data_IF_978391696638
#
_entry.id   IF_978391696638
#
_cell.length_a   1.000
_cell.length_b   1.000
_cell.length_c   1.000
_cell.angle_alpha   90.00
_cell.angle_beta   90.00
_cell.angle_gamma   90.00
#
_symmetry.space_group_name_H-M   'P 1'
#
loop_
_entity.id
_entity.type
_entity.pdbx_description
1 polymer ?
#
# COMPACT_ATOMS: atom_id res chain seq x y z
N UNK A 1 -7.32 5.45 -38.58
CA UNK A 1 -7.28 4.35 -36.82
C UNK A 1 -5.95 5.12 -36.19
N UNK A 2 -7.38 5.98 -35.20
CA UNK A 2 -6.63 6.70 -34.02
C UNK A 2 -7.51 6.05 -32.99
N UNK A 3 -7.22 5.59 -32.02
CA UNK A 3 -7.71 5.67 -30.90
C UNK A 3 -7.19 5.03 -29.40
N UNK A 4 -6.18 4.08 -29.67
CA UNK A 4 -5.88 3.33 -28.51
C UNK A 4 -4.56 4.34 -27.47
N UNK A 5 -3.99 4.89 -27.92
CA UNK A 5 -2.73 6.00 -27.28
C UNK A 5 -3.50 7.05 -26.16
N UNK A 6 -5.03 7.10 -26.37
CA UNK A 6 -5.40 7.94 -25.32
C UNK A 6 -6.02 7.58 -24.21
N UNK A 7 -5.96 5.93 -23.88
CA UNK A 7 -6.56 4.85 -22.59
C UNK A 7 -5.20 4.72 -21.64
N UNK A 8 -4.59 4.32 -22.24
CA UNK A 8 -3.04 4.03 -21.63
C UNK A 8 -2.24 5.31 -20.69
N UNK A 9 -2.21 6.28 -21.28
CA UNK A 9 -2.33 7.55 -20.67
C UNK A 9 -3.01 8.08 -19.54
N UNK A 10 -4.10 8.40 -19.55
CA UNK A 10 -5.03 8.01 -18.61
C UNK A 10 -5.36 7.26 -17.55
N UNK A 11 -4.80 6.24 -17.68
CA UNK A 11 -4.97 5.34 -16.39
C UNK A 11 -3.45 5.62 -15.69
N UNK A 12 -2.45 6.10 -16.38
CA UNK A 12 -1.17 6.24 -15.66
C UNK A 12 -1.69 7.22 -15.07
N UNK A 13 -1.93 8.73 -15.59
CA UNK A 13 -2.25 9.55 -14.70
C UNK A 13 -3.18 9.80 -13.55
N UNK A 14 -4.50 8.45 -13.84
CA UNK A 14 -5.42 8.20 -12.38
C UNK A 14 -4.71 7.91 -11.44
N UNK A 15 -3.77 6.75 -11.84
CA UNK A 15 -2.19 5.98 -10.75
C UNK A 15 -1.79 6.79 -10.14
N UNK A 16 -1.21 8.15 -10.77
CA UNK A 16 -0.33 9.04 -10.47
C UNK A 16 -1.33 10.01 -9.10
N UNK A 17 -2.19 10.11 -9.51
CA UNK A 17 -3.05 10.95 -8.45
C UNK A 17 -3.60 9.60 -7.89
N UNK A 18 -3.87 8.71 -7.43
CA UNK A 18 -3.95 7.36 -6.07
C UNK A 18 -2.62 7.34 -5.60
N UNK A 19 -1.55 7.45 -6.05
CA UNK A 19 -0.31 7.17 -5.07
C UNK A 19 0.12 8.89 -5.17
N UNK A 20 -0.16 10.35 -5.42
CA UNK A 20 -0.18 11.45 -4.33
C UNK A 20 -0.86 11.57 -3.12
N UNK A 21 -2.32 11.05 -3.71
CA UNK A 21 -2.96 10.89 -2.62
C UNK A 21 -3.17 9.84 -1.53
N UNK A 22 -2.09 8.67 -1.55
CA UNK A 22 -1.81 8.01 -0.91
C UNK A 22 -0.29 8.51 0.03
N UNK A 23 0.53 8.89 -0.70
CA UNK A 23 1.68 9.61 -0.01
C UNK A 23 1.08 10.88 0.64
N UNK A 24 0.02 11.57 0.40
CA UNK A 24 0.00 12.80 1.60
C UNK A 24 -0.61 12.18 3.03
N UNK A 25 -1.37 11.17 2.65
CA UNK A 25 -2.31 10.54 3.89
C UNK A 25 -0.90 9.72 4.67
N UNK A 26 -0.32 9.30 3.57
CA UNK A 26 0.31 8.18 4.87
C UNK A 26 1.61 9.65 5.52
N UNK A 27 2.17 10.42 4.91
CA UNK A 27 2.55 11.45 5.93
C UNK A 27 1.84 11.97 6.71
N UNK A 28 0.73 11.93 6.71
CA UNK A 28 -0.01 12.84 7.86
C UNK A 28 0.04 11.59 8.90
N UNK A 29 -0.57 10.50 8.23
CA UNK A 29 -0.31 9.43 9.53
C UNK A 29 0.87 9.12 9.98
N UNK A 30 2.02 9.29 9.69
CA UNK A 30 3.31 8.79 10.17
C UNK A 30 3.81 9.87 11.13
N UNK A 31 3.19 11.30 10.90
CA UNK A 31 3.08 12.39 11.94
C UNK A 31 2.41 12.10 12.91
N UNK A 32 1.28 11.59 12.48
CA UNK A 32 0.39 11.41 14.28
C UNK A 32 0.87 10.06 14.99
N UNK A 33 1.61 9.10 14.61
CA UNK A 33 1.83 7.46 14.54
C UNK A 33 3.05 7.01 14.74
N UNK A 34 4.20 7.67 13.93
CA UNK A 34 4.87 7.40 13.74
C UNK A 34 5.53 6.57 13.18
N UNK A 35 6.50 5.53 13.42
CA UNK A 35 6.78 4.23 12.75
C UNK A 35 6.11 3.06 13.68
N UNK A 36 4.65 2.86 13.88
CA UNK A 36 4.21 2.16 14.59
C UNK A 36 3.43 0.85 13.81
N UNK A 37 3.72 1.00 12.33
CA UNK A 37 3.33 -0.13 11.43
C UNK A 37 4.67 -1.00 11.10
N UNK A 38 6.17 -0.34 11.58
CA UNK A 38 6.86 -1.49 11.41
C UNK A 38 6.88 -2.43 13.23
N UNK A 39 6.39 -2.41 13.84
CA UNK A 39 6.56 -3.03 15.35
C UNK A 39 6.40 -4.52 15.33
N UNK A 40 5.96 -5.03 14.17
CA UNK A 40 5.77 -6.55 13.88
C UNK A 40 6.32 -6.89 12.21
N UNK A 41 7.17 -6.24 11.70
CA UNK A 41 7.73 -5.89 10.02
C UNK A 41 6.73 -6.54 9.26
N UNK A 42 6.57 -6.76 8.53
CA UNK A 42 5.67 -6.74 7.21
C UNK A 42 4.46 -7.91 7.37
N UNK A 43 4.60 -8.75 8.36
CA UNK A 43 3.62 -9.94 8.46
C UNK A 43 2.78 -8.88 9.36
N UNK A 44 2.67 -8.19 10.34
CA UNK A 44 2.23 -7.39 11.52
C UNK A 44 0.89 -6.18 10.27
N UNK A 45 1.80 -5.88 9.40
CA UNK A 45 0.94 -4.62 8.19
C UNK A 45 0.27 -5.99 7.55
N UNK A 46 0.15 -7.01 6.53
CA UNK A 46 -0.64 -8.19 6.33
C UNK A 46 -1.82 -8.79 7.11
N UNK A 47 -1.56 -8.45 8.88
CA UNK A 47 -2.51 -8.24 9.69
C UNK A 47 -3.40 -7.26 9.83
N UNK A 48 -2.82 -6.46 9.60
CA UNK A 48 -3.79 -5.06 9.40
C UNK A 48 -4.60 -4.96 8.10
N UNK A 49 -3.70 -4.88 7.48
CA UNK A 49 -4.81 -5.37 5.69
C UNK A 49 -6.38 -6.50 5.95
N UNK A 50 -5.93 -7.45 6.69
CA UNK A 50 -6.85 -8.46 6.64
C UNK A 50 -7.86 -7.93 7.89
N UNK A 51 -7.67 -7.26 9.06
CA UNK A 51 -8.59 -6.32 10.00
C UNK A 51 -9.63 -5.20 8.84
N UNK A 52 -8.65 -4.46 7.90
CA UNK A 52 -9.59 -3.53 7.07
C UNK A 52 -10.46 -4.17 6.00
N UNK A 53 -10.45 -5.45 6.05
CA UNK A 53 -11.22 -6.21 4.63
C UNK A 53 -12.06 -6.83 5.89
N UNK A 54 -11.94 -7.15 6.73
CA UNK A 54 -12.91 -7.93 7.60
C UNK A 54 -14.11 -6.97 7.82
N UNK A 55 -13.60 -5.69 8.26
CA UNK A 55 -14.13 -4.93 8.80
C UNK A 55 -15.37 -4.26 7.25
N UNK A 56 -14.59 -3.70 6.28
CA UNK A 56 -15.02 -3.43 5.32
C UNK A 56 -16.38 -4.62 4.37
N UNK A 57 -16.30 -5.67 4.85
CA UNK A 57 -16.92 -6.83 4.06
C UNK A 57 -18.62 -6.90 5.59
N UNK A 58 -17.95 -6.65 6.86
CA UNK A 58 -18.73 -6.57 7.47
C UNK A 58 -19.93 -5.40 7.62
N UNK A 59 -18.99 -4.17 7.07
CA UNK A 59 -20.06 -2.55 6.64
C UNK A 59 -21.03 -2.84 5.55
N UNK A 60 -20.83 -3.38 4.63
CA UNK A 60 -21.43 -3.82 3.43
C UNK A 60 -22.16 -4.81 3.44
N UNK A 61 -22.14 -6.14 4.40
CA UNK A 61 -23.26 -6.79 4.42
C UNK A 61 -23.80 -6.44 5.23
N UNK A 62 -24.11 -5.34 6.01
CA UNK A 62 -25.16 -4.94 7.10
C UNK A 62 -25.98 -3.84 6.91
N UNK A 63 -26.14 -3.17 5.31
CA UNK A 63 -26.55 -2.06 4.99
C UNK A 63 -26.62 -0.80 5.61
N UNK A 64 -25.61 -0.98 6.87
CA UNK A 64 -25.75 0.17 7.58
C UNK A 64 -25.46 1.37 6.98
N UNK A 65 -26.14 1.91 6.42
CA UNK A 65 -25.71 3.52 6.54
C UNK A 65 -25.25 4.11 7.67
N UNK A 66 -24.23 3.94 7.72
CA UNK A 66 -23.47 4.40 8.81
C UNK A 66 -22.88 5.80 8.58
N UNK A 67 -23.58 6.93 8.76
CA UNK A 67 -23.64 8.65 8.75
C UNK A 67 -21.98 9.01 8.83
N UNK A 68 -21.31 7.94 9.55
CA UNK A 68 -19.78 8.55 9.57
C UNK A 68 -18.63 6.80 9.11
N UNK A 69 -19.36 6.49 8.45
CA UNK A 69 -18.59 5.25 8.61
C UNK A 69 -17.29 6.00 7.00
N UNK A 70 -15.56 5.05 7.58
CA UNK A 70 -15.21 5.06 6.16
C UNK A 70 -15.58 4.82 5.18
N UNK A 71 -15.58 4.84 4.36
CA UNK A 71 -15.67 4.76 2.64
C UNK A 71 -14.91 3.68 2.07
N UNK A 72 -15.64 2.79 1.22
CA UNK A 72 -14.61 1.63 0.39
C UNK A 72 -13.34 2.75 -0.38
N UNK A 73 -13.77 3.58 -0.69
CA UNK A 73 -12.58 4.63 -1.16
C UNK A 73 -11.19 4.45 0.02
N UNK A 74 -11.75 4.93 1.07
CA UNK A 74 -10.94 5.24 1.86
C UNK A 74 -10.44 3.77 2.72
N UNK A 75 -11.14 3.26 2.41
CA UNK A 75 -10.44 1.69 3.09
C UNK A 75 -9.32 1.24 1.73
N UNK A 76 -9.35 1.41 0.40
CA UNK A 76 -8.77 1.00 -0.53
C UNK A 76 -7.48 1.91 -0.57
N UNK A 77 -7.46 3.40 -0.22
CA UNK A 77 -6.33 4.36 0.02
C UNK A 77 -5.66 3.79 1.22
N UNK A 78 -5.82 3.08 2.58
CA UNK A 78 -5.19 2.41 3.27
C UNK A 78 -4.72 1.27 2.98
N UNK A 79 -5.62 0.15 2.13
CA UNK A 79 -4.76 -0.96 1.79
C UNK A 79 -3.62 -0.78 0.80
N UNK A 80 -3.78 0.72 0.20
CA UNK A 80 -2.42 1.00 -1.06
C UNK A 80 -1.22 1.19 -0.51
N UNK A 81 -2.00 2.13 1.14
CA UNK A 81 -0.63 2.32 1.92
C UNK A 81 0.35 1.30 3.00
N UNK A 82 -0.74 0.69 3.32
CA UNK A 82 -0.30 -0.97 3.94
C UNK A 82 0.67 -1.43 3.16
N UNK A 83 0.37 -1.89 1.40
CA UNK A 83 1.03 -2.73 0.69
C UNK A 83 2.64 -2.05 0.45
N UNK A 84 2.16 -0.73 0.73
CA UNK A 84 3.45 -0.16 0.50
C UNK A 84 4.70 -0.25 1.22
N UNK A 85 4.12 0.08 2.76
CA UNK A 85 4.53 -0.03 3.81
C UNK A 85 4.63 -1.78 4.36
N UNK A 86 4.64 -2.51 3.53
CA UNK A 86 5.17 -3.75 3.58
C UNK A 86 5.90 -4.03 2.99
N UNK A 87 6.38 -3.59 1.93
CA UNK A 87 7.21 -3.57 0.91
C UNK A 87 8.45 -2.85 1.34
N UNK A 88 8.39 -1.65 2.35
CA UNK A 88 9.45 -0.82 2.71
C UNK A 88 10.22 -1.73 3.61
N UNK A 89 9.14 -2.16 4.59
CA UNK A 89 9.62 -3.35 5.51
C UNK A 89 10.66 -4.32 5.24
N UNK A 90 10.17 -5.04 4.02
CA UNK A 90 10.97 -6.13 3.37
C UNK A 90 12.01 -5.57 2.70
N UNK A 91 12.31 -4.12 1.84
CA UNK A 91 13.24 -3.91 1.59
C UNK A 91 14.12 -3.37 2.63
N UNK A 92 14.23 -2.95 3.71
CA UNK A 92 14.83 -2.56 4.93
C UNK A 92 15.62 -3.83 5.26
N UNK A 93 14.70 -4.63 5.41
CA UNK A 93 15.28 -6.23 6.16
C UNK A 93 16.34 -6.76 4.95
N UNK A 94 15.68 -6.24 3.75
CA UNK A 94 17.25 -6.90 2.80
C UNK A 94 18.36 -6.29 2.66
N UNK A 95 18.47 -5.18 3.32
CA UNK A 95 19.61 -3.74 3.10
C UNK A 95 20.36 -4.44 4.40
N UNK A 96 19.72 -4.67 5.66
CA UNK A 96 20.29 -5.26 7.22
C UNK A 96 20.96 -6.52 7.09
N UNK A 97 20.65 -7.40 6.40
CA UNK A 97 20.96 -8.62 6.24
C UNK A 97 22.01 -9.26 4.92
N UNK A 98 22.15 -7.95 3.94
CA UNK A 98 22.57 -8.01 2.89
C UNK A 98 23.17 -6.84 2.20
N UNK A 99 24.58 -6.12 3.03
CA UNK A 99 24.81 -4.38 3.06
C UNK A 99 25.86 -4.35 1.58
N UNK A 100 25.73 -5.33 1.21
CA UNK A 100 26.31 -5.62 -0.30
C UNK A 100 25.46 -6.03 -1.48
N UNK A 101 24.11 -6.36 -1.20
CA UNK A 101 23.04 -6.67 -2.24
C UNK A 101 23.00 -4.90 -3.53
N UNK A 102 22.71 -5.43 -4.70
CA UNK A 102 22.28 -4.23 -5.48
C UNK A 102 21.01 -3.82 -4.82
N UNK A 103 20.49 -2.40 -4.75
CA UNK A 103 19.17 -1.91 -4.53
C UNK A 103 17.93 -2.58 -5.15
N UNK A 104 16.93 -3.12 -3.63
CA UNK A 104 15.82 -3.62 -4.69
C UNK A 104 15.44 -2.95 -6.15
N UNK A 105 15.40 -3.54 -6.98
CA UNK A 105 15.15 -3.00 -8.31
C UNK A 105 13.82 -2.82 -8.31
N UNK A 106 12.86 -2.17 -8.51
CA UNK A 106 11.59 -1.25 -8.62
C UNK A 106 11.00 -2.45 -9.84
N UNK A 107 11.72 -2.47 -10.86
CA UNK A 107 11.11 -3.03 -12.38
C UNK A 107 11.89 -4.55 -12.31
N UNK A 108 12.51 -5.41 -11.11
CA UNK A 108 13.25 -6.54 -11.64
C UNK A 108 12.51 -7.71 -10.88
N UNK A 109 11.35 -8.03 -10.72
CA UNK A 109 10.99 -9.24 -9.82
C UNK A 109 12.23 -10.41 -9.15
N UNK A 110 13.62 -10.27 -9.80
CA UNK A 110 14.54 -11.00 -8.73
C UNK A 110 14.73 -10.84 -7.39
N UNK A 111 13.88 -11.28 -6.71
CA UNK A 111 14.20 -11.60 -5.46
C UNK A 111 15.80 -12.20 -5.41
N UNK A 112 16.62 -11.71 -4.58
CA UNK A 112 18.03 -12.01 -4.66
C UNK A 112 17.83 -14.01 -4.43
N UNK A 113 18.05 -14.58 -5.45
CA UNK A 113 18.52 -16.00 -5.11
C UNK A 113 19.83 -16.10 -4.15
N UNK A 114 18.93 -16.50 -2.70
CA UNK A 114 19.70 -16.64 -1.61
C UNK A 114 20.89 -17.87 -1.77
N UNK A 115 22.32 -17.25 -2.60
CA UNK A 115 23.68 -18.07 -2.50
C UNK A 115 24.23 -18.76 -1.08
#
# INVERSE_FOLDING_TARGET
>A
MTNNTNNTDKRVEQMMKVQHEGLELFKKKNMDYGDAFATYGAIGVLVRIGDKILRLQSITKNSLTLVNSESIRDTLIDLHNYSAMAIMLLDESIEENYPHAPPPSPLSDTTPELA
#
